data_IF_405680475767
#
_entry.id   IF_405680475767
#
_cell.length_a   1.000
_cell.length_b   1.000
_cell.length_c   1.000
_cell.angle_alpha   90.00
_cell.angle_beta   90.00
_cell.angle_gamma   90.00
#
_symmetry.space_group_name_H-M   'P 1'
#
loop_
_entity.id
_entity.type
_entity.pdbx_description
1 polymer ?
#
# COMPACT_ATOMS: atom_id res chain seq x y z
N UNK A 1 -12.67 7.23 -10.78
CA UNK A 1 -11.61 8.85 -10.17
C UNK A 1 -11.16 7.76 -9.15
N UNK A 2 -9.74 7.53 -8.83
CA UNK A 2 -9.15 7.13 -7.71
C UNK A 2 -8.16 8.13 -7.20
N UNK A 3 -8.45 8.36 -5.81
CA UNK A 3 -7.73 9.10 -5.04
C UNK A 3 -5.99 9.90 -6.16
N UNK A 4 -5.44 8.54 -6.43
CA UNK A 4 -4.26 9.50 -7.29
C UNK A 4 -4.48 10.18 -8.13
N UNK A 5 -5.66 10.54 -8.63
CA UNK A 5 -5.87 11.65 -9.73
C UNK A 5 -5.50 13.65 -9.15
N UNK A 6 -5.63 13.28 -7.90
CA UNK A 6 -5.20 14.71 -7.12
C UNK A 6 -4.01 15.27 -6.73
N UNK A 7 -3.00 14.25 -7.03
CA UNK A 7 -1.50 14.76 -5.96
C UNK A 7 -0.33 14.90 -7.11
N UNK A 8 -1.13 15.07 -8.60
CA UNK A 8 -0.40 15.26 -9.87
C UNK A 8 -0.27 16.98 -10.08
N UNK A 9 0.06 17.81 -9.28
CA UNK A 9 0.51 19.09 -10.22
C UNK A 9 2.09 19.38 -10.25
N UNK A 10 2.25 19.45 -11.27
CA UNK A 10 3.68 19.97 -11.65
C UNK A 10 3.52 21.18 -12.14
N UNK A 11 4.09 22.32 -11.73
CA UNK A 11 4.31 23.86 -12.15
C UNK A 11 5.24 23.79 -12.90
N UNK A 12 5.04 24.12 -14.15
CA UNK A 12 5.82 24.94 -15.00
C UNK A 12 4.90 25.74 -16.04
N UNK A 13 5.28 27.22 -15.44
CA UNK A 13 5.02 28.45 -16.04
C UNK A 13 5.31 28.50 -17.49
N UNK A 14 4.57 28.88 -18.80
CA UNK A 14 5.45 29.48 -19.80
C UNK A 14 4.44 30.33 -20.05
N UNK A 15 4.59 31.82 -20.26
CA UNK A 15 4.15 33.16 -20.40
C UNK A 15 3.80 33.38 -21.47
N UNK A 16 3.61 32.74 -22.50
CA UNK A 16 3.33 33.25 -23.77
C UNK A 16 2.34 32.07 -24.54
N UNK A 17 1.26 31.35 -24.26
CA UNK A 17 0.28 30.92 -25.80
C UNK A 17 -1.27 32.08 -25.26
N UNK A 18 -1.62 31.98 -26.33
CA UNK A 18 -3.12 32.56 -26.19
C UNK A 18 -3.97 31.78 -27.30
N UNK A 19 -5.07 31.26 -26.99
CA UNK A 19 -5.75 30.62 -27.75
C UNK A 19 -5.80 28.80 -27.99
N UNK A 20 -6.83 27.87 -27.25
CA UNK A 20 -7.91 27.23 -28.34
C UNK A 20 -7.89 26.22 -27.63
N UNK A 21 -9.24 25.69 -27.36
CA UNK A 21 -10.32 24.60 -27.51
C UNK A 21 -9.97 23.67 -26.24
N UNK A 22 -10.79 23.31 -25.04
CA UNK A 22 -11.03 22.23 -24.47
C UNK A 22 -11.20 21.28 -25.23
N UNK A 23 -10.71 20.70 -25.63
CA UNK A 23 -10.24 18.77 -26.10
C UNK A 23 -9.92 18.14 -24.96
N UNK A 24 -10.71 17.64 -24.09
CA UNK A 24 -10.37 16.69 -23.11
C UNK A 24 -9.84 15.74 -23.78
N UNK A 25 -8.82 15.27 -23.82
CA UNK A 25 -7.07 14.45 -23.86
C UNK A 25 -6.60 13.70 -22.71
N UNK A 26 -7.31 12.73 -22.65
CA UNK A 26 -7.01 11.67 -21.85
C UNK A 26 -5.19 11.36 -21.67
N UNK A 27 -4.79 12.12 -21.19
CA UNK A 27 -3.62 11.62 -20.36
C UNK A 27 -3.28 11.42 -18.94
N UNK A 28 -3.25 10.13 -18.85
CA UNK A 28 -2.52 9.33 -17.43
C UNK A 28 -1.38 9.00 -17.78
N UNK A 29 -0.37 9.81 -16.37
CA UNK A 29 1.18 9.21 -16.37
C UNK A 29 0.89 8.08 -15.83
N UNK A 30 0.98 6.83 -16.35
CA UNK A 30 1.26 5.34 -15.99
C UNK A 30 2.42 5.32 -15.68
N UNK A 31 2.19 4.14 -14.72
CA UNK A 31 3.93 3.96 -14.48
C UNK A 31 4.33 2.97 -15.78
N UNK A 32 5.11 3.72 -16.49
CA UNK A 32 5.14 2.53 -17.65
C UNK A 32 6.45 2.14 -17.52
N UNK A 33 7.03 0.88 -17.10
CA UNK A 33 8.25 0.39 -16.72
C UNK A 33 8.48 -0.24 -18.18
N UNK A 34 9.95 0.01 -18.81
CA UNK A 34 10.21 -0.79 -19.96
C UNK A 34 9.84 -2.25 -19.84
N UNK A 35 9.85 -3.41 -20.61
CA UNK A 35 9.11 -4.57 -20.75
C UNK A 35 10.36 -5.56 -19.84
N UNK A 36 12.29 -5.19 -19.93
CA UNK A 36 12.53 -5.84 -19.50
C UNK A 36 12.77 -5.74 -18.23
N UNK A 37 12.73 -4.39 -17.45
CA UNK A 37 12.24 -4.06 -15.85
C UNK A 37 11.21 -4.84 -15.42
N UNK A 38 10.19 -4.36 -16.20
CA UNK A 38 8.69 -5.68 -15.74
C UNK A 38 8.90 -6.91 -15.45
N UNK A 39 9.92 -7.68 -16.13
CA UNK A 39 9.86 -8.84 -16.23
C UNK A 39 10.84 -8.97 -14.89
N UNK A 40 12.05 -8.30 -14.57
CA UNK A 40 13.15 -8.45 -14.13
C UNK A 40 12.22 -8.52 -12.45
N UNK A 41 11.61 -7.37 -12.61
CA UNK A 41 10.42 -6.86 -11.18
C UNK A 41 9.68 -7.96 -10.68
N UNK A 42 8.86 -8.35 -11.73
CA UNK A 42 7.83 -9.66 -11.39
C UNK A 42 8.77 -10.94 -11.51
N UNK A 43 9.89 -11.36 -11.47
CA UNK A 43 10.92 -12.60 -11.14
C UNK A 43 11.23 -12.32 -9.34
N UNK A 44 11.66 -10.95 -8.97
CA UNK A 44 12.43 -10.86 -7.96
C UNK A 44 11.03 -10.95 -6.92
N UNK A 45 9.70 -10.08 -7.25
CA UNK A 45 9.00 -10.37 -6.31
C UNK A 45 7.33 -10.43 -7.11
N UNK A 46 6.97 -11.70 -5.93
CA UNK A 46 5.46 -12.26 -6.27
C UNK A 46 4.35 -10.98 -5.14
N UNK A 47 4.03 -10.02 -6.01
CA UNK A 47 2.60 -9.03 -6.12
C UNK A 47 1.11 -9.90 -5.54
N UNK A 48 1.35 -10.80 -6.32
CA UNK A 48 -0.16 -11.41 -5.60
C UNK A 48 0.07 -12.23 -4.37
N UNK A 49 0.90 -13.17 -3.82
CA UNK A 49 1.40 -12.97 -2.57
C UNK A 49 1.22 -12.30 -1.75
N UNK A 50 1.93 -11.28 -2.11
CA UNK A 50 2.16 -9.71 -0.88
C UNK A 50 0.42 -9.37 -0.83
N UNK A 51 -0.30 -8.81 -2.40
CA UNK A 51 -1.56 -8.79 -1.92
C UNK A 51 -2.52 -9.82 -0.73
N UNK A 52 -2.37 -10.93 -1.63
CA UNK A 52 -3.10 -11.96 -0.60
C UNK A 52 -2.98 -11.80 0.88
N UNK A 53 -1.64 -12.00 1.00
CA UNK A 53 -1.14 -11.39 2.81
C UNK A 53 -1.85 -10.36 3.31
N UNK A 54 -1.58 -9.25 3.01
CA UNK A 54 -2.03 -8.33 3.35
C UNK A 54 -3.75 -8.16 3.35
N UNK A 55 -4.57 -8.84 2.40
CA UNK A 55 -5.89 -8.72 2.47
C UNK A 55 -6.17 -10.14 3.63
N UNK A 56 -4.97 -11.33 4.09
CA UNK A 56 -5.64 -12.13 4.55
C UNK A 56 -5.29 -11.44 6.33
N UNK A 57 -4.93 -10.64 6.89
CA UNK A 57 -4.45 -9.58 7.73
C UNK A 57 -5.90 -9.38 8.55
N UNK A 58 -7.05 -9.00 7.65
CA UNK A 58 -8.34 -8.35 7.59
C UNK A 58 -9.07 -9.65 9.08
N UNK A 59 -8.70 -10.55 8.40
CA UNK A 59 -9.50 -11.72 8.71
C UNK A 59 -9.23 -12.41 10.10
N UNK A 60 -7.87 -11.95 10.51
CA UNK A 60 -6.66 -12.68 11.19
C UNK A 60 -7.22 -11.93 12.32
N UNK A 61 -7.29 -10.65 12.21
CA UNK A 61 -7.28 -9.38 12.73
C UNK A 61 -9.17 -9.83 13.71
N UNK A 62 -9.82 -9.85 12.82
CA UNK A 62 -11.28 -10.01 13.03
C UNK A 62 -11.53 -11.31 13.82
N UNK A 63 -10.96 -12.25 13.51
CA UNK A 63 -10.50 -13.50 14.41
C UNK A 63 -10.21 -13.53 15.98
N UNK A 64 -8.81 -12.38 15.67
CA UNK A 64 -8.82 -11.61 17.17
C UNK A 64 -9.39 -11.22 18.30
N UNK A 65 -10.41 -10.47 17.23
CA UNK A 65 -11.21 -9.21 18.04
C UNK A 65 -12.35 -10.16 18.85
N UNK A 66 -12.83 -11.05 17.47
CA UNK A 66 -14.08 -12.19 18.10
C UNK A 66 -13.46 -13.31 19.23
N UNK A 67 -12.47 -13.40 19.37
CA UNK A 67 -11.67 -14.70 19.92
C UNK A 67 -11.96 -15.92 19.54
N UNK A 68 -11.97 -15.86 18.06
CA UNK A 68 -12.31 -17.05 17.47
C UNK A 68 -10.92 -17.97 17.46
N UNK A 69 -9.85 -17.11 17.85
CA UNK A 69 -8.42 -17.84 18.00
C UNK A 69 -7.71 -17.45 19.35
N UNK A 70 -7.43 -18.41 19.41
CA UNK A 70 -6.44 -18.82 21.12
C UNK A 70 -4.98 -18.33 20.98
N UNK A 71 -4.56 -18.37 19.49
CA UNK A 71 -3.16 -18.22 19.15
C UNK A 71 -2.96 -16.73 19.29
N UNK A 72 -2.15 -16.09 19.68
CA UNK A 72 -2.02 -14.71 20.03
C UNK A 72 -0.88 -14.52 18.84
N UNK A 73 -1.26 -13.09 18.25
CA UNK A 73 -0.86 -12.72 16.70
C UNK A 73 0.62 -11.88 17.66
N UNK A 74 1.75 -12.82 16.53
CA UNK A 74 3.16 -11.76 17.28
C UNK A 74 2.96 -10.59 17.01
N UNK A 75 3.35 -9.31 18.05
CA UNK A 75 3.25 -8.21 18.20
C UNK A 75 4.66 -7.85 17.59
N UNK A 76 5.85 -8.64 18.49
CA UNK A 76 7.00 -8.16 17.59
C UNK A 76 7.41 -8.12 16.01
N UNK A 77 6.90 -9.34 15.43
CA UNK A 77 6.96 -9.86 13.84
C UNK A 77 6.08 -8.32 13.73
N UNK A 78 5.01 -7.89 14.45
CA UNK A 78 4.30 -7.24 13.56
C UNK A 78 4.09 -5.55 13.68
N UNK A 79 5.02 -5.48 14.64
CA UNK A 79 5.89 -3.73 14.60
C UNK A 79 6.88 -3.62 13.85
N UNK A 80 7.56 -4.78 13.24
CA UNK A 80 8.58 -4.41 12.18
C UNK A 80 7.92 -4.11 11.03
N UNK A 81 7.47 -3.40 10.42
CA UNK A 81 6.98 -3.19 8.73
C UNK A 81 7.87 -4.14 8.02
N UNK A 82 9.19 -3.90 8.44
CA UNK A 82 10.16 -4.80 7.62
C UNK A 82 10.45 -6.32 7.87
N UNK A 83 9.59 -6.54 9.02
CA UNK A 83 9.62 -8.35 8.45
C UNK A 83 8.78 -9.21 7.69
N UNK A 84 7.72 -8.64 7.02
CA UNK A 84 7.03 -9.15 6.40
C UNK A 84 7.48 -8.75 4.99
N UNK A 85 7.72 -10.24 3.57
CA UNK A 85 7.93 -9.90 2.55
C UNK A 85 8.14 -9.09 1.54
N UNK A 86 6.96 -8.28 1.92
CA UNK A 86 6.88 -6.44 1.11
C UNK A 86 7.43 -5.78 2.02
N UNK A 87 7.84 -5.32 3.27
CA UNK A 87 8.28 -5.18 4.01
C UNK A 87 9.63 -4.90 3.45
N UNK A 88 10.54 -6.10 3.46
CA UNK A 88 11.81 -7.01 3.28
C UNK A 88 12.27 -6.52 1.48
N UNK A 89 11.27 -6.70 0.44
CA UNK A 89 11.25 -6.24 -0.66
C UNK A 89 11.32 -4.46 -0.92
N UNK A 90 10.65 -4.18 -0.32
CA UNK A 90 10.80 -2.72 -0.04
C UNK A 90 12.05 -2.01 0.63
N UNK A 91 12.66 -2.46 1.65
CA UNK A 91 13.99 -2.02 2.57
C UNK A 91 15.14 -2.58 1.31
N UNK A 92 14.71 -3.46 0.10
CA UNK A 92 15.87 -4.10 -0.80
C UNK A 92 15.58 -3.96 -2.40
N UNK A 93 15.19 -5.18 -3.20
CA UNK A 93 15.26 -4.65 -4.28
C UNK A 93 14.59 -3.99 -4.91
N UNK A 94 12.97 -3.73 -4.67
CA UNK A 94 12.21 -2.70 -4.66
C UNK A 94 12.58 -0.80 -4.21
N UNK A 95 13.77 -0.49 -3.34
CA UNK A 95 14.04 0.52 -2.95
C UNK A 95 15.12 1.10 -4.37
N UNK A 96 15.97 -0.71 -5.00
CA UNK A 96 16.92 -0.48 -5.93
C UNK A 96 16.13 0.29 -7.09
N UNK A 97 15.20 -0.70 -7.62
CA UNK A 97 14.10 -0.82 -8.67
C UNK A 97 13.38 0.65 -9.05
N UNK A 98 12.86 0.61 -7.86
CA UNK A 98 11.76 1.56 -8.12
C UNK A 98 12.03 2.69 -7.03
N UNK A 99 12.73 3.09 -5.90
CA UNK A 99 13.37 4.18 -5.06
C UNK A 99 13.00 5.80 -5.78
N UNK A 100 13.19 5.77 -7.36
CA UNK A 100 13.52 6.96 -7.99
C UNK A 100 11.70 7.49 -8.16
N UNK A 101 10.91 6.56 -7.76
CA UNK A 101 9.47 6.96 -8.42
C UNK A 101 9.05 7.69 -6.66
N UNK A 102 7.92 8.55 -6.86
CA UNK A 102 7.10 8.89 -5.77
C UNK A 102 6.14 8.04 -5.24
N UNK A 103 5.67 7.79 -5.91
CA UNK A 103 4.93 6.23 -5.88
C UNK A 103 5.22 5.24 -4.70
N UNK A 104 6.75 5.22 -4.79
CA UNK A 104 7.31 3.83 -4.58
C UNK A 104 7.61 4.70 -3.08
N UNK A 105 7.70 5.88 -2.53
CA UNK A 105 8.05 6.43 -1.14
C UNK A 105 6.09 6.61 -0.69
N UNK A 106 5.17 6.82 -0.88
CA UNK A 106 3.68 6.62 -0.60
C UNK A 106 3.67 5.16 -0.59
N UNK A 107 3.76 4.02 -1.21
CA UNK A 107 3.70 2.77 -0.87
C UNK A 107 4.52 2.11 0.56
N UNK A 108 5.73 2.58 0.90
CA UNK A 108 6.38 2.58 2.19
C UNK A 108 6.07 3.24 3.16
N UNK A 109 5.56 4.27 3.13
CA UNK A 109 4.77 5.19 3.56
C UNK A 109 2.97 4.09 4.14
N UNK A 110 2.49 3.92 3.21
CA UNK A 110 1.14 2.98 3.34
C UNK A 110 1.61 1.71 4.25
N UNK A 111 2.21 1.24 3.67
CA UNK A 111 3.01 -0.13 4.21
C UNK A 111 3.19 0.06 5.43
N UNK A 112 3.95 1.26 6.39
CA UNK A 112 4.51 1.37 7.34
C UNK A 112 2.93 1.48 9.09
N UNK A 113 2.24 2.42 8.08
CA UNK A 113 1.26 2.79 8.38
C UNK A 113 0.07 1.84 8.45
N UNK A 114 -0.11 0.76 7.48
CA UNK A 114 -0.83 -0.78 7.89
C UNK A 114 -0.56 -1.61 8.98
N UNK A 115 0.81 -1.57 8.97
CA UNK A 115 1.71 -2.47 10.06
C UNK A 115 1.07 -1.55 11.89
N UNK A 116 1.45 -0.40 11.81
CA UNK A 116 1.03 0.52 12.91
C UNK A 116 -0.57 0.27 13.39
N UNK A 117 -1.28 0.57 12.60
CA UNK A 117 -2.69 0.28 12.91
C UNK A 117 -3.00 -0.98 13.22
N UNK A 118 -2.60 -2.18 12.39
CA UNK A 118 -2.71 -3.66 13.36
C UNK A 118 -2.35 -3.76 14.14
N UNK A 119 -1.24 -3.10 15.10
CA UNK A 119 -0.31 -3.33 16.22
C UNK A 119 -1.34 -2.69 17.53
N UNK A 120 -1.89 -1.45 16.67
CA UNK A 120 -2.77 -0.97 17.85
C UNK A 120 -3.84 -1.68 17.37
N UNK A 121 -4.59 -1.72 17.15
CA UNK A 121 -5.91 -3.19 16.97
C UNK A 121 -5.27 -4.02 17.92
N UNK A 122 -4.34 -4.85 17.90
CA UNK A 122 -4.02 -6.12 18.93
C UNK A 122 -3.69 -5.55 20.17
N UNK A 123 -3.11 -4.38 20.41
CA UNK A 123 -2.87 -3.60 21.70
C UNK A 123 -4.14 -3.43 22.29
N UNK A 124 -4.94 -2.52 21.84
CA UNK A 124 -5.86 -2.41 22.60
C UNK A 124 -6.98 -4.05 22.68
N UNK A 125 -6.86 -4.93 21.87
CA UNK A 125 -7.70 -6.00 22.38
C UNK A 125 -6.90 -6.53 23.46
N UNK A 126 -6.14 -6.49 23.59
CA UNK A 126 -4.99 -7.41 24.85
C UNK A 126 -5.56 -6.01 25.76
N UNK A 127 -5.40 -5.96 25.67
CA UNK A 127 -5.73 -4.47 26.57
C UNK A 127 -7.14 -4.53 27.14
N UNK A 128 -7.95 -5.16 26.91
CA UNK A 128 -9.85 -5.44 27.55
C UNK A 128 -10.08 -4.45 26.58
N UNK A 129 -9.55 -3.54 26.26
CA UNK A 129 -9.87 -2.29 25.31
C UNK A 129 -11.09 -2.43 24.09
N UNK A 130 -11.81 -3.44 23.72
CA UNK A 130 -12.52 -3.86 22.38
C UNK A 130 -13.82 -2.86 22.01
N UNK A 131 -13.90 -2.10 22.34
CA UNK A 131 -14.58 -0.86 21.69
C UNK A 131 -13.65 -0.06 21.06
N UNK A 132 -12.35 0.28 21.95
CA UNK A 132 -11.56 1.32 20.95
C UNK A 132 -10.95 0.57 20.13
N UNK A 133 -10.40 -1.22 20.27
CA UNK A 133 -10.10 -2.00 19.23
C UNK A 133 -10.73 -1.75 17.61
N UNK A 134 -12.14 -2.11 17.90
CA UNK A 134 -13.43 -2.00 16.94
C UNK A 134 -13.05 -0.70 15.93
N UNK A 135 -13.44 0.30 16.63
CA UNK A 135 -13.02 1.80 16.02
C UNK A 135 -11.59 1.57 15.65
N UNK A 136 -10.87 1.43 15.61
CA UNK A 136 -9.43 1.48 14.90
C UNK A 136 -9.45 0.23 13.76
N UNK A 137 -10.16 -1.02 14.16
CA UNK A 137 -10.46 -2.25 13.13
C UNK A 137 -10.96 -1.47 11.70
N UNK A 138 -12.34 -0.69 12.22
CA UNK A 138 -13.09 -0.50 11.35
C UNK A 138 -13.11 1.18 10.69
N UNK A 139 -12.15 1.79 10.85
CA UNK A 139 -11.66 3.20 10.78
C UNK A 139 -9.93 2.99 9.97
N UNK A 140 -8.91 3.22 10.64
CA UNK A 140 -7.73 3.78 10.64
C UNK A 140 -6.98 2.14 9.63
N UNK A 141 -7.37 1.21 10.44
CA UNK A 141 -6.93 -0.25 9.52
C UNK A 141 -7.54 -0.27 8.47
N UNK A 142 -9.02 -0.31 8.34
CA UNK A 142 -9.52 -0.50 7.04
C UNK A 142 -9.12 0.26 6.01
N UNK A 143 -8.83 1.89 6.02
CA UNK A 143 -8.46 2.93 5.48
C UNK A 143 -6.73 2.36 5.44
N UNK A 144 -5.56 2.00 6.23
CA UNK A 144 -4.36 1.56 5.58
C UNK A 144 -4.41 0.33 4.73
N UNK A 145 -5.33 -0.79 4.93
CA UNK A 145 -5.25 -2.33 4.40
C UNK A 145 -5.73 -2.06 2.79
N UNK A 146 -6.79 -0.93 2.89
CA UNK A 146 -6.99 -0.78 1.50
C UNK A 146 -6.65 0.28 0.63
N UNK A 147 -5.46 0.69 1.09
CA UNK A 147 -4.32 1.58 0.35
C UNK A 147 -3.49 0.57 0.29
N UNK A 148 -2.80 0.18 0.93
CA UNK A 148 -1.54 -0.98 0.31
C UNK A 148 -2.42 -2.07 -0.93
N UNK A 149 -3.33 -2.61 -0.52
CA UNK A 149 -3.54 -3.67 -1.50
C UNK A 149 -3.97 -2.63 -2.76
N UNK A 150 -4.42 -1.45 -2.46
CA UNK A 150 -4.58 -0.70 -3.85
C UNK A 150 -3.49 -0.45 -4.66
N UNK A 151 -2.28 0.27 -4.02
CA UNK A 151 -0.99 0.21 -4.48
C UNK A 151 -0.31 -1.15 -5.15
N UNK A 152 -0.59 -2.02 -4.33
CA UNK A 152 0.10 -3.29 -4.71
C UNK A 152 -0.69 -3.60 -6.46
N UNK A 153 -2.20 -3.72 -6.26
CA UNK A 153 -2.87 -3.54 -7.43
C UNK A 153 -2.07 -2.64 -8.97
N UNK A 154 -1.97 -1.38 -8.49
CA UNK A 154 -1.63 -0.31 -9.40
C UNK A 154 -0.19 -0.82 -9.88
N UNK A 155 0.71 -1.19 -8.92
CA UNK A 155 2.22 -1.82 -9.49
C UNK A 155 2.06 -2.81 -10.36
N UNK A 156 1.19 -3.82 -9.68
CA UNK A 156 1.13 -5.27 -10.77
C UNK A 156 0.24 -4.90 -12.50
N UNK A 157 -0.72 -3.68 -12.08
CA UNK A 157 -1.18 -3.69 -13.71
C UNK A 157 0.10 -2.48 -14.36
N UNK A 158 1.40 -2.07 -14.05
CA UNK A 158 2.04 -1.11 -14.65
C UNK A 158 2.85 -2.11 -14.77
N UNK A 159 3.48 -3.64 -14.44
CA UNK A 159 4.12 -4.50 -14.82
C UNK A 159 4.00 -5.29 -16.17
N UNK A 160 2.57 -5.42 -15.93
CA UNK A 160 1.83 -6.14 -16.91
C UNK A 160 1.10 -5.82 -18.42
N UNK A 161 1.92 -4.98 -18.85
CA UNK A 161 1.64 -4.24 -20.04
C UNK A 161 3.25 -4.17 -21.16
#
# INVERSE_FOLDING_TARGET
MGFFSKMFKLREQDPESQETTWAFEDNASELVLDAEYANTLAFEFDIDAAISRHEAWKNRLRQQLSGEIDTPIDLDELRNPEACPLGQWLAGPGQQMLGQYPAFDILVARHAYFHAQAVEVVELSRAGEYERALRVFHGGYRHASNQVVLLLKQLKRGLGR
#
